data_IF_148787476336
#
_entry.id   IF_148787476336
#
_cell.length_a   1.000
_cell.length_b   1.000
_cell.length_c   1.000
_cell.angle_alpha   90.00
_cell.angle_beta   90.00
_cell.angle_gamma   90.00
#
_symmetry.space_group_name_H-M   'P 1'
#
loop_
_entity.id
_entity.type
_entity.pdbx_description
1 polymer ?
#
# COMPACT_ATOMS: atom_id res chain seq x y z
N UNK A 1 -24.65 20.53 55.83
CA UNK A 1 -23.05 19.55 55.60
C UNK A 1 -22.86 18.93 54.84
N UNK A 2 -23.98 18.14 54.35
CA UNK A 2 -24.03 16.84 53.35
C UNK A 2 -23.67 17.13 51.96
N UNK A 3 -24.16 18.07 51.01
CA UNK A 3 -23.84 18.62 50.06
C UNK A 3 -22.50 19.17 49.84
N UNK A 4 -22.25 19.45 50.77
CA UNK A 4 -20.48 20.07 50.65
C UNK A 4 -19.91 18.33 50.65
N UNK A 5 -19.83 17.74 51.00
CA UNK A 5 -19.17 16.47 51.34
C UNK A 5 -19.53 16.02 50.08
N UNK A 6 -20.70 15.49 49.31
CA UNK A 6 -20.86 15.00 47.84
C UNK A 6 -20.18 15.88 46.83
N UNK A 7 -19.76 17.18 46.88
CA UNK A 7 -19.66 17.77 45.92
C UNK A 7 -17.74 17.73 45.60
N UNK A 8 -17.16 17.66 46.86
CA UNK A 8 -15.55 16.90 46.74
C UNK A 8 -15.74 15.67 46.58
N UNK A 9 -16.55 14.57 47.03
CA UNK A 9 -16.19 13.34 46.76
C UNK A 9 -16.26 13.35 45.13
N UNK A 10 -17.52 13.93 44.65
CA UNK A 10 -17.55 14.16 43.21
C UNK A 10 -16.08 14.64 42.31
N UNK A 11 -16.17 15.31 42.52
CA UNK A 11 -14.41 16.22 41.91
C UNK A 11 -13.23 15.50 41.89
N UNK A 12 -13.24 14.40 43.21
CA UNK A 12 -12.10 14.07 43.52
C UNK A 12 -12.54 12.62 42.25
N UNK A 13 -13.54 11.66 42.57
CA UNK A 13 -13.56 10.65 41.31
C UNK A 13 -13.70 10.96 39.91
N UNK A 14 -13.77 12.20 39.43
CA UNK A 14 -13.35 12.94 38.09
C UNK A 14 -11.96 13.56 38.29
N UNK A 15 -11.45 13.87 38.80
CA UNK A 15 -9.94 14.10 38.71
C UNK A 15 -8.95 12.09 38.41
N UNK A 16 -9.40 11.56 39.21
CA UNK A 16 -8.78 10.37 39.66
C UNK A 16 -9.46 9.43 38.08
N UNK A 17 -10.61 9.45 37.62
CA UNK A 17 -11.05 9.25 35.99
C UNK A 17 -10.42 10.24 35.23
N UNK A 18 -10.01 11.03 35.23
CA UNK A 18 -9.10 11.68 34.20
C UNK A 18 -7.67 11.40 34.41
N UNK A 19 -7.01 11.48 35.54
CA UNK A 19 -5.38 10.55 35.13
C UNK A 19 -5.28 9.30 35.03
N UNK A 20 -6.55 9.02 35.24
CA UNK A 20 -6.51 7.02 34.64
C UNK A 20 -6.60 7.12 33.12
N UNK A 21 -7.94 8.07 32.73
CA UNK A 21 -7.72 8.38 31.16
C UNK A 21 -6.79 8.50 30.34
N UNK A 22 -5.77 9.46 30.92
CA UNK A 22 -4.50 9.95 30.49
C UNK A 22 -3.35 8.99 30.20
N UNK A 23 -3.40 8.29 31.77
CA UNK A 23 -2.24 7.37 32.45
C UNK A 23 -2.65 5.81 30.91
N UNK A 24 -3.81 5.55 30.62
CA UNK A 24 -4.43 4.59 29.55
C UNK A 24 -4.16 5.24 28.53
N UNK A 25 -4.28 6.46 27.81
CA UNK A 25 -3.90 6.84 26.40
C UNK A 25 -2.47 6.68 26.10
N UNK A 26 -0.86 6.75 27.31
CA UNK A 26 0.11 6.87 27.09
C UNK A 26 0.86 5.11 27.21
N UNK A 27 -0.26 4.15 27.12
CA UNK A 27 0.37 2.26 27.03
C UNK A 27 0.49 2.34 25.70
N UNK A 28 -0.38 2.97 24.38
CA UNK A 28 -0.13 2.77 23.46
C UNK A 28 1.28 2.54 22.68
N UNK A 29 2.58 2.45 23.49
CA UNK A 29 3.64 2.38 22.41
C UNK A 29 3.66 0.75 21.97
N UNK A 30 3.43 0.81 20.52
CA UNK A 30 3.80 0.06 19.70
C UNK A 30 5.73 -0.23 19.46
N UNK A 31 5.77 -1.17 20.92
CA UNK A 31 7.55 -1.64 20.55
C UNK A 31 7.36 -2.52 19.41
N UNK A 32 8.26 -0.95 18.22
CA UNK A 32 8.88 -1.44 17.45
C UNK A 32 9.87 -2.49 17.97
N UNK A 33 10.12 -3.41 17.11
CA UNK A 33 11.30 -4.32 16.90
C UNK A 33 12.24 -3.76 16.48
N UNK A 34 13.92 -3.55 17.09
CA UNK A 34 14.71 -2.61 16.82
C UNK A 34 15.14 -4.24 15.67
N UNK A 35 15.89 -3.62 14.71
CA UNK A 35 17.11 -4.31 14.32
C UNK A 35 18.19 -3.89 13.93
N UNK A 36 19.00 -4.90 13.92
CA UNK A 36 20.65 -3.80 13.51
C UNK A 36 20.53 -3.85 11.76
N UNK A 37 21.17 -2.54 11.99
CA UNK A 37 21.48 -1.78 10.87
C UNK A 37 22.76 -2.66 10.13
N UNK A 38 22.56 -3.93 9.44
CA UNK A 38 23.30 -4.75 8.87
C UNK A 38 22.56 -5.54 7.40
N UNK A 39 23.28 -5.77 6.28
CA UNK A 39 22.35 -6.95 5.85
C UNK A 39 21.16 -7.40 6.15
N UNK A 40 22.54 -8.50 7.41
CA UNK A 40 20.96 -9.53 7.91
C UNK A 40 19.72 -8.87 8.97
N UNK A 41 20.11 -8.19 9.64
CA UNK A 41 19.09 -7.11 10.48
C UNK A 41 17.84 -6.71 8.89
N UNK A 42 18.43 -6.18 8.11
CA UNK A 42 17.99 -5.27 6.81
C UNK A 42 16.47 -6.62 6.34
N UNK A 43 17.50 -7.40 6.25
CA UNK A 43 16.83 -8.84 5.42
C UNK A 43 15.54 -9.71 6.73
N UNK A 44 15.84 -9.49 8.01
CA UNK A 44 14.87 -10.16 8.61
C UNK A 44 13.91 -9.13 9.01
N UNK A 45 13.83 -7.56 9.40
CA UNK A 45 13.30 -6.59 9.21
C UNK A 45 12.07 -6.63 7.66
N UNK A 46 12.72 -6.64 6.85
CA UNK A 46 11.57 -6.49 5.76
C UNK A 46 11.01 -7.80 5.61
N UNK A 47 11.25 -8.93 5.27
CA UNK A 47 10.75 -10.44 5.55
C UNK A 47 9.63 -10.39 6.63
N UNK A 48 9.42 -10.11 7.79
CA UNK A 48 9.42 -9.97 9.10
C UNK A 48 7.88 -9.02 8.90
N UNK A 49 8.48 -7.26 8.56
CA UNK A 49 7.06 -6.68 7.71
C UNK A 49 6.35 -7.04 6.92
N UNK A 50 6.32 -8.05 5.77
CA UNK A 50 5.89 -8.67 5.12
C UNK A 50 5.00 -9.91 5.57
N UNK A 51 5.39 -10.89 6.70
CA UNK A 51 5.07 -11.86 7.25
C UNK A 51 3.92 -11.54 7.46
N UNK A 52 3.93 -9.94 8.54
CA UNK A 52 2.89 -9.81 9.24
C UNK A 52 1.89 -8.64 8.83
N UNK A 53 2.21 -8.00 7.77
CA UNK A 53 1.03 -7.32 6.70
C UNK A 53 0.83 -7.59 5.47
N UNK A 54 1.16 -8.46 4.88
CA UNK A 54 0.89 -8.83 3.62
C UNK A 54 -0.38 -9.42 3.33
N UNK A 55 -1.79 -9.96 2.75
CA UNK A 55 -2.95 -10.03 3.52
C UNK A 55 -3.11 -11.26 2.31
N UNK A 56 -2.28 -11.56 0.99
CA UNK A 56 -2.64 -11.75 0.26
C UNK A 56 -1.95 -13.30 0.23
N UNK A 57 -1.45 -13.96 1.17
CA UNK A 57 -0.99 -15.32 1.51
C UNK A 57 -1.76 -16.46 1.17
N UNK A 58 -2.97 -16.84 1.79
CA UNK A 58 -3.85 -17.58 2.06
C UNK A 58 -3.96 -17.61 -0.10
N UNK A 59 -4.40 -16.65 -0.62
CA UNK A 59 -4.87 -16.89 -1.85
C UNK A 59 -3.51 -17.04 -2.91
N UNK A 60 -1.89 -16.61 -2.53
CA UNK A 60 -0.79 -16.98 -3.49
C UNK A 60 -0.41 -18.31 -3.35
N UNK A 61 -0.81 -18.91 -2.09
CA UNK A 61 -0.78 -20.46 -1.64
C UNK A 61 -1.74 -20.89 -2.14
N UNK A 62 -2.89 -21.09 -2.58
CA UNK A 62 -3.95 -21.33 -3.75
C UNK A 62 -4.06 -21.28 -5.15
N UNK A 63 -2.93 -20.34 -5.12
CA UNK A 63 -3.02 -20.22 -6.77
C UNK A 63 -1.83 -21.02 -7.32
N UNK A 64 -0.48 -21.28 -6.87
CA UNK A 64 0.70 -21.71 -7.03
C UNK A 64 1.91 -21.79 -6.09
N UNK A 65 0.96 -22.42 -4.88
CA UNK A 65 1.83 -23.12 -3.77
C UNK A 65 2.57 -22.06 -3.07
N UNK A 66 2.96 -20.59 -3.04
CA UNK A 66 3.75 -20.10 -2.18
C UNK A 66 3.78 -20.24 -1.06
N UNK A 67 4.99 -20.61 -0.21
CA UNK A 67 4.87 -20.92 1.39
C UNK A 67 6.09 -19.68 1.69
N UNK A 68 5.78 -18.79 2.66
CA UNK A 68 6.77 -17.59 2.73
C UNK A 68 7.73 -17.80 3.82
N UNK A 69 7.80 -19.53 4.22
CA UNK A 69 8.45 -19.90 5.24
C UNK A 69 9.70 -20.53 3.99
N UNK A 70 9.41 -21.22 3.71
CA UNK A 70 10.44 -21.81 2.60
C UNK A 70 11.23 -20.50 1.55
N UNK A 71 10.16 -19.32 1.28
CA UNK A 71 10.87 -18.19 0.46
C UNK A 71 12.06 -17.91 1.41
N UNK A 72 12.01 -17.37 2.64
CA UNK A 72 13.20 -16.92 4.09
C UNK A 72 13.92 -18.12 3.80
N UNK A 73 13.54 -19.31 3.96
CA UNK A 73 15.03 -20.16 4.04
C UNK A 73 15.61 -20.16 3.17
N UNK A 74 15.17 -19.87 1.94
CA UNK A 74 15.71 -19.90 0.70
C UNK A 74 16.72 -18.97 0.37
N UNK A 75 15.92 -17.51 1.08
CA UNK A 75 16.90 -15.95 0.68
C UNK A 75 18.13 -15.51 2.05
N UNK A 76 17.55 -16.37 3.02
CA UNK A 76 18.28 -15.80 4.72
C UNK A 76 19.60 -16.73 3.95
N UNK A 77 19.83 -17.70 3.57
CA UNK A 77 20.96 -18.28 3.12
C UNK A 77 21.83 -17.46 2.06
N UNK A 78 21.20 -16.53 1.62
CA UNK A 78 22.38 -15.72 0.70
C UNK A 78 22.80 -14.27 1.21
N UNK A 79 21.96 -14.75 2.29
CA UNK A 79 22.76 -12.80 3.19
C UNK A 79 23.66 -13.36 4.19
N UNK A 80 24.80 -12.00 3.68
CA UNK A 80 25.75 -12.36 4.87
C UNK A 80 26.05 -10.76 5.21
N UNK A 81 26.79 -10.53 5.94
CA UNK A 81 26.99 -9.08 6.75
C UNK A 81 27.99 -8.53 5.65
N UNK A 82 28.93 -8.77 5.01
CA UNK A 82 29.83 -8.41 4.16
C UNK A 82 29.18 -7.87 2.85
N UNK A 83 28.18 -7.91 2.28
CA UNK A 83 27.31 -7.58 1.59
C UNK A 83 27.27 -6.20 1.22
N UNK A 84 27.29 -5.65 0.04
CA UNK A 84 27.26 -4.22 -0.18
C UNK A 84 25.67 -3.67 -0.61
N UNK A 85 25.17 -2.53 0.05
CA UNK A 85 23.61 -2.01 -0.36
C UNK A 85 22.77 -2.85 -1.58
N UNK A 86 23.51 -3.02 -2.35
CA UNK A 86 23.37 -2.96 -3.87
C UNK A 86 23.40 -4.50 -4.40
N UNK A 87 23.96 -5.87 -3.77
CA UNK A 87 24.00 -7.05 -3.56
C UNK A 87 22.66 -7.02 -2.85
N UNK A 88 22.59 -6.50 -1.25
CA UNK A 88 21.17 -6.83 -0.42
C UNK A 88 19.95 -6.50 -1.53
N UNK A 89 20.02 -5.27 -2.08
CA UNK A 89 19.06 -4.84 -2.72
C UNK A 89 18.52 -5.98 -3.65
N UNK A 90 19.60 -6.83 -4.82
CA UNK A 90 19.04 -8.09 -5.25
C UNK A 90 18.36 -8.96 -4.53
N UNK A 91 18.96 -9.06 -3.63
CA UNK A 91 18.19 -10.58 -2.75
C UNK A 91 17.14 -10.15 -2.23
N UNK A 92 16.94 -8.90 -1.42
CA UNK A 92 15.53 -8.75 -1.26
C UNK A 92 14.67 -8.16 -2.02
N UNK A 93 14.82 -7.73 -3.40
CA UNK A 93 14.14 -7.78 -4.65
C UNK A 93 14.14 -8.88 -5.04
N UNK A 94 14.23 -9.78 -5.10
CA UNK A 94 14.28 -11.35 -5.88
C UNK A 94 13.57 -11.75 -4.62
N UNK A 95 13.62 -11.91 -3.00
CA UNK A 95 12.88 -12.15 -2.37
C UNK A 95 10.90 -11.63 -2.54
N UNK A 96 11.23 -10.60 -2.81
CA UNK A 96 9.74 -9.88 -3.14
C UNK A 96 8.96 -9.93 -4.31
N UNK A 97 9.79 -10.46 -4.99
CA UNK A 97 9.42 -11.14 -6.53
C UNK A 97 8.55 -12.75 -6.54
N UNK A 98 8.87 -13.24 -5.31
CA UNK A 98 8.18 -14.69 -5.00
C UNK A 98 6.62 -14.22 -4.62
N UNK A 99 6.04 -13.02 -3.91
CA UNK A 99 4.90 -12.44 -4.05
C UNK A 99 3.95 -12.74 -5.56
N UNK A 100 4.80 -12.23 -6.82
CA UNK A 100 4.27 -12.29 -7.72
C UNK A 100 3.10 -10.93 -7.95
N UNK A 101 3.24 -9.93 -6.70
CA UNK A 101 2.50 -8.58 -6.80
C UNK A 101 3.42 -7.62 -7.54
N UNK A 102 2.14 -6.82 -8.76
CA UNK A 102 2.79 -5.68 -9.03
C UNK A 102 2.60 -4.18 -7.91
N UNK A 103 1.87 -4.62 -6.77
CA UNK A 103 1.88 -3.85 -5.54
C UNK A 103 2.90 -3.68 -4.57
N UNK A 104 3.79 -4.64 -4.54
CA UNK A 104 4.70 -4.84 -3.34
C UNK A 104 6.03 -4.48 -4.57
N UNK A 105 6.41 -2.74 -4.10
CA UNK A 105 8.05 -2.37 -4.46
C UNK A 105 8.48 -2.19 -3.71
N UNK A 106 10.26 -2.06 -3.81
CA UNK A 106 11.35 -2.00 -3.30
C UNK A 106 11.85 -0.27 -3.91
N UNK A 107 12.44 0.94 -3.37
CA UNK A 107 12.91 1.04 -3.80
C UNK A 107 14.13 2.10 -3.07
N UNK A 108 15.51 1.79 -3.83
CA UNK A 108 16.38 2.71 -3.37
C UNK A 108 17.12 4.32 -4.28
N UNK A 109 17.81 4.90 -4.07
CA UNK A 109 18.34 5.95 -4.66
C UNK A 109 18.92 5.13 -6.09
N UNK A 110 19.50 4.30 -6.19
CA UNK A 110 20.23 3.54 -7.52
C UNK A 110 19.48 2.90 -8.02
N UNK A 111 18.10 2.06 -7.13
CA UNK A 111 17.61 1.04 -8.03
C UNK A 111 16.12 0.97 -7.74
N UNK A 112 15.27 0.32 -8.18
CA UNK A 112 13.59 0.25 -8.01
C UNK A 112 13.39 -1.93 -8.42
N UNK A 113 13.19 -2.62 -7.28
CA UNK A 113 12.61 -3.34 -7.45
C UNK A 113 10.84 -4.04 -7.58
N UNK A 114 10.57 -3.97 -8.26
CA UNK A 114 8.93 -4.43 -8.50
C UNK A 114 9.06 -5.86 -9.47
N UNK A 115 7.52 -6.02 -9.19
CA UNK A 115 6.96 -7.46 -10.09
C UNK A 115 6.68 -6.67 -11.33
N UNK A 116 6.68 -6.78 -12.46
CA UNK A 116 6.43 -6.24 -13.82
C UNK A 116 5.62 -6.98 -14.78
N UNK A 117 5.85 -8.82 -14.37
CA UNK A 117 5.19 -9.88 -15.18
C UNK A 117 3.63 -10.22 -14.73
N UNK A 118 3.33 -9.19 -13.85
CA UNK A 118 1.29 -9.66 -13.85
C UNK A 118 0.71 -9.73 -14.28
N UNK A 119 1.07 -9.17 -15.86
CA UNK A 119 -0.11 -9.16 -16.95
C UNK A 119 0.39 -9.71 -18.06
N UNK A 120 1.36 -10.48 -17.66
CA UNK A 120 1.69 -11.96 -18.71
C UNK A 120 0.54 -13.35 -18.42
N UNK A 121 0.61 -13.16 -17.35
CA UNK A 121 -0.72 -13.92 -16.59
C UNK A 121 -2.37 -13.77 -16.89
N UNK A 122 -2.42 -12.66 -17.48
CA UNK A 122 -3.97 -11.95 -17.14
C UNK A 122 -3.38 -11.23 -18.31
N UNK A 123 -4.63 -11.44 -19.72
CA UNK A 123 -4.90 -10.50 -20.24
C UNK A 123 -5.47 -9.76 -20.54
N UNK A 124 -4.86 -8.09 -21.12
CA UNK A 124 -5.50 -6.80 -20.80
C UNK A 124 -7.23 -6.97 -21.34
N UNK A 125 -7.86 -6.75 -20.83
CA UNK A 125 -9.50 -6.27 -20.61
C UNK A 125 -9.75 -5.04 -21.31
N UNK A 126 -8.66 -4.20 -21.73
CA UNK A 126 -8.91 -3.01 -22.33
C UNK A 126 -8.49 -3.25 -24.01
N UNK A 127 -9.20 -2.80 -24.58
CA UNK A 127 -9.10 -2.39 -26.25
C UNK A 127 -9.28 -1.04 -26.71
N UNK A 128 -7.80 -0.46 -27.12
CA UNK A 128 -7.45 0.68 -27.33
C UNK A 128 -8.37 0.57 -29.20
N UNK A 129 -8.85 -0.20 -29.53
CA UNK A 129 -9.78 -0.23 -30.69
C UNK A 129 -11.07 -0.06 -30.79
N UNK A 130 -11.69 -0.95 -29.45
CA UNK A 130 -12.92 -1.15 -28.85
C UNK A 130 -13.39 0.52 -28.27
N UNK A 131 -12.59 0.90 -27.33
CA UNK A 131 -12.70 2.68 -27.48
C UNK A 131 -12.99 3.54 -28.53
N UNK A 132 -11.81 3.52 -29.34
CA UNK A 132 -12.37 4.25 -30.66
C UNK A 132 -13.67 4.20 -31.08
N UNK A 133 -14.05 2.86 -31.15
CA UNK A 133 -15.12 2.47 -32.02
C UNK A 133 -16.59 3.08 -31.17
N UNK A 134 -16.32 2.92 -30.29
CA UNK A 134 -17.13 3.93 -29.43
C UNK A 134 -17.38 5.53 -28.61
N UNK A 135 -16.00 5.96 -28.60
CA UNK A 135 -15.75 6.87 -28.25
C UNK A 135 -15.36 8.36 -29.25
N UNK A 136 -15.11 7.96 -30.59
CA UNK A 136 -14.85 7.75 -31.37
C UNK A 136 -13.59 9.05 -31.65
N UNK A 137 -13.63 9.50 -32.01
CA UNK A 137 -12.32 11.20 -31.78
C UNK A 137 -12.73 12.30 -31.30
N UNK A 138 -13.75 12.53 -31.11
CA UNK A 138 -14.20 13.89 -30.74
C UNK A 138 -14.59 13.98 -29.15
N UNK A 139 -13.69 13.50 -28.13
CA UNK A 139 -13.88 13.49 -26.93
C UNK A 139 -12.87 14.38 -26.40
N UNK A 140 -13.25 15.01 -25.16
CA UNK A 140 -12.32 16.55 -24.14
C UNK A 140 -11.70 15.64 -23.10
N UNK A 141 -10.01 16.26 -23.26
CA UNK A 141 -9.23 15.61 -22.50
C UNK A 141 -9.29 16.94 -21.32
N UNK A 142 -8.99 16.35 -20.28
CA UNK A 142 -8.62 17.03 -18.95
C UNK A 142 -8.06 16.12 -18.36
N UNK A 143 -6.25 16.64 -18.31
CA UNK A 143 -5.61 15.91 -17.62
C UNK A 143 -5.36 14.68 -17.96
N UNK A 144 -5.69 13.55 -17.17
CA UNK A 144 -5.78 12.06 -17.09
C UNK A 144 -7.03 11.84 -17.55
N UNK A 145 -8.15 12.47 -17.65
CA UNK A 145 -9.38 12.27 -17.92
C UNK A 145 -9.88 12.35 -19.31
N UNK A 146 -10.42 11.13 -19.97
CA UNK A 146 -10.98 11.29 -21.50
C UNK A 146 -12.82 11.61 -21.17
N UNK A 147 -13.34 12.47 -21.90
CA UNK A 147 -15.11 12.28 -21.65
C UNK A 147 -15.58 12.76 -23.18
N UNK A 148 -16.37 12.54 -22.60
CA UNK A 148 -17.61 12.73 -23.82
C UNK A 148 -19.34 12.68 -23.67
N UNK A 149 -20.05 13.03 -23.89
CA UNK A 149 -21.59 12.72 -23.89
C UNK A 149 -21.87 12.10 -24.76
N UNK A 150 -22.38 10.37 -24.79
CA UNK A 150 -23.06 9.50 -25.66
C UNK A 150 -24.26 10.05 -26.54
N UNK A 151 -24.75 9.86 -27.19
CA UNK A 151 -25.97 10.01 -28.31
C UNK A 151 -27.28 9.53 -27.41
N UNK A 152 -27.03 8.69 -25.92
CA UNK A 152 -28.25 8.17 -25.20
C UNK A 152 -28.30 8.91 -24.03
N UNK A 153 -27.59 10.36 -24.08
CA UNK A 153 -27.59 11.02 -23.17
C UNK A 153 -26.62 10.09 -21.65
N UNK A 154 -25.65 9.69 -21.87
CA UNK A 154 -24.68 8.87 -21.13
C UNK A 154 -23.36 10.02 -20.55
N UNK A 155 -23.14 10.00 -19.68
CA UNK A 155 -21.82 10.47 -19.84
C UNK A 155 -20.85 9.50 -19.66
N UNK A 156 -19.58 9.74 -20.74
CA UNK A 156 -19.05 8.58 -20.59
C UNK A 156 -17.77 9.24 -19.86
N UNK A 157 -16.76 8.63 -18.87
CA UNK A 157 -15.15 8.91 -18.38
C UNK A 157 -14.34 7.95 -18.28
N UNK A 158 -13.29 8.86 -18.82
CA UNK A 158 -12.12 7.48 -18.83
C UNK A 158 -11.34 7.75 -18.22
N UNK A 159 -10.63 7.57 -17.04
CA UNK A 159 -9.53 8.08 -15.87
C UNK A 159 -8.29 6.84 -16.12
N UNK A 160 -7.58 7.34 -17.05
CA UNK A 160 -6.20 6.80 -17.16
C UNK A 160 -5.31 6.69 -16.13
N UNK A 161 -4.89 7.35 -14.96
CA UNK A 161 -4.47 7.29 -13.98
C UNK A 161 -5.02 8.18 -12.92
N UNK A 162 -5.24 8.10 -11.48
CA UNK A 162 -6.02 8.85 -10.83
C UNK A 162 -5.28 9.56 -10.11
N UNK A 163 -4.09 9.52 -9.78
CA UNK A 163 -2.55 10.37 -9.83
C UNK A 163 -2.55 11.91 -10.60
N UNK A 164 -2.96 12.02 -11.77
CA UNK A 164 -2.85 13.06 -12.79
C UNK A 164 -4.42 13.03 -12.93
N UNK A 165 -5.45 12.87 -12.42
CA UNK A 165 -6.50 12.95 -12.49
C UNK A 165 -7.22 14.18 -11.37
N UNK A 166 -6.01 13.96 -10.47
CA UNK A 166 -6.65 14.94 -9.25
C UNK A 166 -5.81 15.92 -9.41
N UNK A 167 -5.41 16.48 -11.01
CA UNK A 167 -4.79 17.79 -10.68
C UNK A 167 -6.04 19.35 -10.74
N UNK A 168 -5.47 20.24 -10.06
CA UNK A 168 -6.40 21.50 -10.33
C UNK A 168 -7.17 21.77 -11.65
N UNK A 169 -8.99 21.57 -11.78
CA UNK A 169 -9.86 22.19 -12.59
C UNK A 169 -10.24 20.84 -13.52
N UNK A 170 -9.34 19.74 -13.65
CA UNK A 170 -9.92 18.65 -14.33
C UNK A 170 -10.81 17.99 -14.22
N UNK A 171 -11.83 17.92 -12.64
CA UNK A 171 -13.31 17.14 -12.71
C UNK A 171 -14.33 18.75 -13.02
N UNK A 172 -13.65 19.29 -12.47
CA UNK A 172 -14.81 20.73 -12.62
C UNK A 172 -14.88 20.97 -14.27
N UNK A 173 -13.97 20.58 -15.27
CA UNK A 173 -14.00 20.46 -16.78
C UNK A 173 -15.32 19.54 -16.93
N UNK A 174 -14.63 18.07 -16.67
CA UNK A 174 -15.61 17.03 -16.57
C UNK A 174 -17.08 17.31 -16.36
N UNK A 175 -17.27 18.37 -15.21
CA UNK A 175 -18.74 18.22 -14.30
C UNK A 175 -19.46 19.38 -14.99
N UNK A 176 -18.86 20.28 -16.02
CA UNK A 176 -19.56 21.62 -16.36
C UNK A 176 -19.44 21.28 -17.78
N UNK A 177 -19.01 20.38 -18.73
CA UNK A 177 -19.66 19.60 -20.12
C UNK A 177 -21.21 19.06 -20.24
#
# INVERSE_FOLDING_TARGET
NIRCRFGKLCSVVCLLSTVLFTALSFASCIDEEEYDDTPKGNFEALWKIIDQRYCFFDYKKQEYGLDWNAVYAKYSAQVDNTMTEQQLFEVLGNMLGELRDGHVNMYASFNSARYWRWHEDYPKNFSDSLERRYLATDYRIAGALRYRRLDDNVGYIRCSSFEAAIGDGNLDDVLLY
#
